data_IF_823057320494
#
_entry.id   IF_823057320494
#
_cell.length_a   1.000
_cell.length_b   1.000
_cell.length_c   1.000
_cell.angle_alpha   90.00
_cell.angle_beta   90.00
_cell.angle_gamma   90.00
#
_symmetry.space_group_name_H-M   'P 1'
#
loop_
_entity.id
_entity.type
_entity.pdbx_description
1 polymer ?
#
# COMPACT_ATOMS: atom_id res chain seq x y z
N UNK A 1 26.79 -7.42 6.84
CA UNK A 1 26.02 -7.91 5.77
C UNK A 1 25.02 -7.27 6.05
N UNK A 2 24.30 -6.55 4.31
CA UNK A 2 22.37 -6.05 4.72
C UNK A 2 21.50 -7.56 5.45
N UNK A 3 20.91 -6.45 6.02
CA UNK A 3 19.89 -7.62 6.89
C UNK A 3 19.14 -7.48 5.64
N UNK A 4 18.77 -8.88 5.28
CA UNK A 4 17.50 -9.03 4.27
C UNK A 4 16.25 -9.76 5.26
N UNK A 5 15.66 -8.68 5.09
CA UNK A 5 13.84 -8.70 5.75
C UNK A 5 13.96 -9.98 5.08
N UNK A 6 13.44 -11.28 6.16
CA UNK A 6 13.01 -11.88 5.58
C UNK A 6 11.57 -11.68 4.61
N UNK A 7 11.28 -12.10 3.69
CA UNK A 7 10.22 -12.48 3.08
C UNK A 7 9.05 -11.99 4.04
N UNK A 8 8.62 -11.42 4.55
CA UNK A 8 7.37 -11.62 5.83
C UNK A 8 6.25 -13.24 4.44
N UNK A 9 6.26 -14.49 5.27
CA UNK A 9 5.71 -15.54 4.82
C UNK A 9 4.42 -14.54 4.07
N UNK A 10 3.74 -14.54 3.05
CA UNK A 10 2.12 -14.16 2.84
C UNK A 10 1.76 -15.51 3.27
N UNK A 11 1.62 -15.55 4.66
CA UNK A 11 0.02 -16.61 4.81
C UNK A 11 -0.71 -16.08 5.00
N UNK A 12 -2.28 -16.70 5.33
CA UNK A 12 -3.42 -16.26 5.37
C UNK A 12 -3.44 -15.23 5.79
N UNK A 13 -2.63 -14.20 6.56
CA UNK A 13 -2.95 -13.08 7.30
C UNK A 13 -3.60 -11.99 5.89
N UNK A 14 -4.99 -12.09 6.45
CA UNK A 14 -5.85 -10.22 5.22
C UNK A 14 -4.95 -9.22 5.05
N UNK A 15 -4.46 -8.65 4.53
CA UNK A 15 -3.92 -7.77 3.92
C UNK A 15 -4.31 -6.84 3.04
N UNK A 16 -4.19 -5.74 2.96
CA UNK A 16 -4.90 -4.31 2.16
C UNK A 16 -3.38 -3.50 1.59
N UNK A 17 -3.88 -2.90 0.65
CA UNK A 17 -3.23 -2.61 -0.43
C UNK A 17 -3.65 -0.99 -0.88
N UNK A 18 -2.89 0.36 -0.69
CA UNK A 18 -3.58 1.42 -1.27
C UNK A 18 -2.54 2.01 -1.90
N UNK A 19 -3.35 2.50 -3.08
CA UNK A 19 -2.61 3.12 -4.26
C UNK A 19 -2.51 4.86 -4.08
N UNK A 20 -1.85 5.40 -4.27
CA UNK A 20 -1.40 6.92 -4.23
C UNK A 20 -1.43 7.27 -5.66
N UNK A 21 -2.36 8.08 -6.16
CA UNK A 21 -2.90 8.56 -7.28
C UNK A 21 -1.78 9.63 -7.76
N UNK A 22 -1.30 10.49 -6.96
CA UNK A 22 -0.44 11.61 -7.35
C UNK A 22 1.10 11.00 -7.18
N UNK A 23 1.33 10.07 -6.67
CA UNK A 23 3.29 9.55 -6.24
C UNK A 23 3.77 9.45 -7.61
N UNK A 24 5.20 10.29 -7.81
CA UNK A 24 5.59 10.89 -8.71
C UNK A 24 7.00 10.15 -8.16
N UNK A 25 7.69 9.84 -7.02
CA UNK A 25 8.53 9.55 -5.89
C UNK A 25 8.76 7.43 -6.81
N UNK A 26 7.86 7.36 -6.21
CA UNK A 26 7.14 5.39 -6.76
C UNK A 26 6.69 5.03 -8.21
N UNK A 27 6.71 4.69 -8.99
CA UNK A 27 6.03 4.45 -10.30
C UNK A 27 5.52 3.69 -10.28
N UNK A 28 4.09 3.75 -10.79
CA UNK A 28 2.95 2.96 -10.63
C UNK A 28 3.24 1.25 -11.06
N UNK A 29 4.19 0.80 -11.59
CA UNK A 29 4.09 -0.73 -12.11
C UNK A 29 5.15 -1.19 -10.69
N UNK A 30 6.08 -0.03 -9.85
CA UNK A 30 6.45 -0.89 -8.27
C UNK A 30 5.01 -1.46 -8.00
N UNK A 31 4.00 0.04 -7.24
CA UNK A 31 2.37 -0.63 -6.43
C UNK A 31 2.04 -2.08 -7.08
N UNK A 32 1.69 -2.12 -8.21
CA UNK A 32 1.03 -3.25 -8.55
C UNK A 32 2.30 -4.21 -8.25
N UNK A 33 3.38 -3.97 -8.26
CA UNK A 33 4.45 -5.40 -8.29
C UNK A 33 4.86 -5.38 -6.26
N UNK A 34 4.14 -4.71 -5.97
CA UNK A 34 3.79 -4.42 -4.38
C UNK A 34 2.65 -5.30 -3.93
N UNK A 35 1.28 -5.03 -4.86
CA UNK A 35 0.09 -5.54 -3.96
C UNK A 35 0.23 -7.39 -4.76
N UNK A 36 0.94 -7.34 -5.92
CA UNK A 36 0.64 -8.84 -6.42
C UNK A 36 1.80 -9.68 -5.53
N UNK A 37 2.60 -9.44 -4.54
CA UNK A 37 3.60 -9.74 -3.66
C UNK A 37 2.23 -10.64 -2.24
N UNK A 38 1.11 -9.99 -1.83
CA UNK A 38 0.37 -10.40 -1.04
C UNK A 38 -0.45 -11.40 -1.90
N UNK A 39 -1.24 -12.24 -1.11
CA UNK A 39 -2.45 -13.14 -0.74
C UNK A 39 -3.66 -12.76 -1.10
N UNK A 40 -4.30 -12.38 -2.18
CA UNK A 40 -5.87 -11.58 -2.50
C UNK A 40 -6.11 -11.08 -1.30
N UNK A 41 -5.16 -9.16 -1.77
CA UNK A 41 -5.39 -7.88 -1.05
C UNK A 41 -6.60 -7.27 -1.30
N UNK A 42 -7.33 -6.37 -0.05
CA UNK A 42 -8.32 -5.60 -0.36
C UNK A 42 -7.53 -4.52 -0.61
N UNK A 43 -7.90 -3.83 -1.66
CA UNK A 43 -7.43 -2.62 -2.39
C UNK A 43 -8.31 -1.41 -2.79
N UNK A 44 -7.44 -0.40 -2.60
CA UNK A 44 -8.18 0.74 -2.32
C UNK A 44 -7.29 1.82 -3.11
N UNK A 45 -7.77 3.20 -3.46
CA UNK A 45 -6.85 4.14 -3.65
C UNK A 45 -7.09 5.61 -3.27
N UNK A 46 -6.42 6.31 -2.85
CA UNK A 46 -6.25 7.47 -2.17
C UNK A 46 -5.84 8.24 -2.51
N UNK A 47 -5.88 10.00 -2.98
CA UNK A 47 -5.27 10.74 -3.17
C UNK A 47 -4.19 11.49 -2.94
N UNK A 48 -3.32 11.88 -3.51
CA UNK A 48 -1.86 12.68 -2.80
C UNK A 48 -0.47 12.11 -3.18
N UNK A 49 0.40 12.43 -2.52
CA UNK A 49 1.67 11.70 -3.27
C UNK A 49 2.60 10.82 -2.23
N UNK A 50 3.95 10.19 -2.37
CA UNK A 50 4.76 9.38 -1.58
C UNK A 50 4.00 9.69 -0.03
N UNK A 51 3.89 11.12 0.35
CA UNK A 51 3.64 11.65 1.88
C UNK A 51 2.19 11.76 2.32
N UNK A 52 1.65 10.97 1.32
CA UNK A 52 -0.11 11.42 1.92
C UNK A 52 -0.32 11.30 3.27
N UNK A 53 0.46 10.68 4.24
CA UNK A 53 0.48 10.58 5.60
C UNK A 53 0.26 11.96 6.02
N UNK A 54 1.62 12.79 5.42
CA UNK A 54 1.35 14.20 6.02
C UNK A 54 0.61 15.37 5.20
N UNK A 55 0.17 15.23 4.13
CA UNK A 55 -0.21 15.91 3.35
C UNK A 55 -1.73 15.61 3.03
N UNK A 56 -2.44 14.61 2.99
CA UNK A 56 -3.99 13.85 3.09
C UNK A 56 -4.39 13.13 4.38
N UNK A 57 -4.05 13.18 5.23
CA UNK A 57 -4.55 12.39 5.84
C UNK A 57 -5.89 12.02 6.58
N UNK A 58 -6.59 13.11 6.30
CA UNK A 58 -8.27 12.57 6.28
C UNK A 58 -8.38 11.11 4.77
N UNK A 59 -8.38 11.49 4.14
CA UNK A 59 -8.08 11.01 2.98
C UNK A 59 -7.34 9.66 2.55
N UNK A 60 -6.03 9.46 3.68
CA UNK A 60 -5.51 8.18 3.36
C UNK A 60 -6.11 7.32 4.74
N UNK A 61 -6.67 7.90 5.89
CA UNK A 61 -7.82 7.58 6.80
C UNK A 61 -9.10 6.96 6.54
N UNK A 62 -9.23 7.32 5.23
CA UNK A 62 -10.80 6.86 5.18
C UNK A 62 -10.29 5.73 3.93
N UNK A 63 -8.99 5.42 3.34
CA UNK A 63 -8.74 4.73 2.26
C UNK A 63 -8.25 3.52 3.50
N UNK A 64 -7.60 3.55 4.53
CA UNK A 64 -7.21 2.43 5.33
C UNK A 64 -8.73 2.02 5.67
N UNK A 65 -9.31 2.69 6.31
CA UNK A 65 -10.80 1.96 6.74
C UNK A 65 -11.15 1.14 5.68
N UNK A 66 -11.48 1.28 4.59
CA UNK A 66 -11.60 0.54 3.42
C UNK A 66 -11.23 -0.55 3.14
N UNK A 67 -10.06 -0.99 3.67
CA UNK A 67 -9.66 -1.82 3.20
C UNK A 67 -9.29 -2.94 4.49
N UNK A 68 -10.10 -2.06 5.50
CA UNK A 68 -9.97 -3.40 7.14
C UNK A 68 -11.22 -3.54 7.08
N UNK A 69 -12.62 -3.47 5.81
CA UNK A 69 -13.27 -4.33 6.37
C UNK A 69 -13.53 -5.51 5.29
#
# INVERSE_FOLDING_TARGET
>A
EPIRLRTAGTGDVPSGYIFLQEDRAVPQELYRASADRLTNPTTASSPGSHQAMLTRPVELAAAIVSVMS
#
